data_IF_890166804345
#
_entry.id   IF_890166804345
#
_cell.length_a   1.000
_cell.length_b   1.000
_cell.length_c   1.000
_cell.angle_alpha   90.00
_cell.angle_beta   90.00
_cell.angle_gamma   90.00
#
_symmetry.space_group_name_H-M   'P 1'
#
loop_
_entity.id
_entity.type
_entity.pdbx_description
1 polymer ?
#
# COMPACT_ATOMS: atom_id res chain seq x y z
N UNK A 1 31.00 -50.33 11.25
CA UNK A 1 29.65 -49.84 11.16
C UNK A 1 29.01 -48.69 11.68
N UNK A 2 28.38 -47.45 10.89
CA UNK A 2 27.11 -48.15 9.84
C UNK A 2 27.48 -46.20 9.16
N UNK A 3 27.68 -46.49 7.81
CA UNK A 3 27.12 -45.08 7.16
C UNK A 3 26.18 -45.48 6.39
N UNK A 4 24.94 -43.94 6.86
CA UNK A 4 23.98 -43.71 6.27
C UNK A 4 24.00 -42.41 5.60
N UNK A 5 24.18 -42.17 4.26
CA UNK A 5 23.62 -41.32 2.99
C UNK A 5 22.45 -40.31 3.56
N UNK A 6 22.97 -39.68 4.07
CA UNK A 6 22.57 -38.01 3.44
C UNK A 6 21.96 -38.06 2.03
N UNK A 7 20.86 -39.02 1.85
CA UNK A 7 20.19 -38.72 -0.01
C UNK A 7 19.91 -37.21 0.37
N UNK A 8 20.16 -35.92 -0.49
CA UNK A 8 19.72 -35.08 -0.82
C UNK A 8 18.19 -34.99 -1.38
N UNK A 9 17.12 -34.72 -1.06
CA UNK A 9 15.48 -35.28 -1.48
C UNK A 9 16.26 -33.59 -2.75
N UNK A 10 16.25 -33.62 -4.03
CA UNK A 10 16.41 -32.83 -5.24
C UNK A 10 14.54 -32.20 -4.69
N UNK A 11 14.06 -31.15 -4.86
CA UNK A 11 12.81 -30.78 -5.25
C UNK A 11 11.76 -30.59 -4.25
N UNK A 12 11.88 -29.97 -3.23
CA UNK A 12 10.92 -29.43 -2.19
C UNK A 12 10.86 -28.10 -2.49
N UNK A 13 10.14 -27.21 -3.38
CA UNK A 13 10.25 -25.76 -3.13
C UNK A 13 10.17 -25.40 -2.02
N UNK A 14 10.90 -24.25 -0.90
CA UNK A 14 10.52 -23.96 0.27
C UNK A 14 8.86 -23.71 0.48
N UNK A 15 8.47 -24.13 1.30
CA UNK A 15 7.08 -23.60 1.82
C UNK A 15 6.90 -22.32 1.84
N UNK A 16 6.14 -21.52 0.45
CA UNK A 16 5.95 -20.09 0.48
C UNK A 16 5.09 -19.57 1.99
N UNK A 17 5.57 -18.92 2.76
CA UNK A 17 4.62 -18.73 3.74
C UNK A 17 3.64 -17.88 3.45
N UNK A 18 2.29 -17.97 3.84
CA UNK A 18 1.48 -18.15 3.94
C UNK A 18 1.31 -16.01 3.75
N UNK A 19 2.23 -15.24 4.40
CA UNK A 19 2.40 -14.01 4.70
C UNK A 19 3.01 -13.27 3.12
N UNK A 20 3.43 -14.65 2.23
CA UNK A 20 4.58 -13.93 0.93
C UNK A 20 2.82 -14.05 -0.28
N UNK A 21 2.05 -14.30 -0.25
CA UNK A 21 0.91 -14.87 -1.04
C UNK A 21 -0.01 -13.50 -1.27
N UNK A 22 -0.31 -13.19 -2.33
CA UNK A 22 -0.88 -11.83 -3.08
C UNK A 22 -1.84 -11.75 -2.32
N UNK A 23 -2.42 -13.08 -2.19
CA UNK A 23 -3.97 -12.86 -1.61
C UNK A 23 -4.16 -12.16 -0.01
N UNK A 24 -3.03 -12.66 0.25
CA UNK A 24 -2.49 -12.23 1.94
C UNK A 24 -2.26 -10.87 2.17
N UNK A 25 -1.41 -9.87 1.55
CA UNK A 25 -1.09 -8.90 1.12
C UNK A 25 -2.62 -7.68 0.77
N UNK A 26 -3.54 -8.06 -0.10
CA UNK A 26 -4.74 -7.76 -0.06
C UNK A 26 -5.58 -7.50 0.85
N UNK A 27 -5.40 -8.70 0.95
CA UNK A 27 -6.45 -8.86 2.73
C UNK A 27 -6.03 -8.18 3.69
N UNK A 28 -4.51 -8.16 3.91
CA UNK A 28 -3.56 -7.29 5.11
C UNK A 28 -4.58 -5.51 4.55
N UNK A 29 -4.08 -5.16 3.29
CA UNK A 29 -4.43 -3.89 2.76
C UNK A 29 -5.82 -3.60 3.10
N UNK A 30 -7.24 -4.33 2.92
CA UNK A 30 -8.31 -3.98 2.66
C UNK A 30 -8.77 -4.08 4.79
N UNK A 31 -8.08 -5.13 5.24
CA UNK A 31 -8.00 -4.69 7.05
C UNK A 31 -7.63 -3.35 7.43
N UNK A 32 -6.35 -2.81 6.76
CA UNK A 32 -5.72 -1.36 7.40
C UNK A 32 -6.84 -0.24 6.61
N UNK A 33 -7.11 -0.12 5.83
CA UNK A 33 -8.65 0.79 5.16
C UNK A 33 -9.88 0.33 5.89
N UNK A 34 -10.60 -0.28 6.18
CA UNK A 34 -10.90 -0.74 7.17
C UNK A 34 -10.75 -0.27 8.63
N UNK A 35 -9.95 -0.19 9.06
CA UNK A 35 -9.24 0.54 10.39
C UNK A 35 -9.17 1.47 10.50
N UNK A 36 -8.85 2.31 9.32
CA UNK A 36 -8.22 3.51 9.41
C UNK A 36 -10.12 4.61 9.63
N UNK A 37 -10.85 3.91 8.65
CA UNK A 37 -12.18 4.09 8.65
C UNK A 37 -12.91 4.19 10.34
N UNK A 38 -12.23 3.44 10.77
CA UNK A 38 -13.21 3.16 12.49
C UNK A 38 -12.54 4.35 12.77
N UNK A 39 -10.93 4.60 12.72
CA UNK A 39 -10.39 5.21 13.48
C UNK A 39 -10.49 7.04 12.93
N UNK A 40 -11.10 7.10 11.83
CA UNK A 40 -11.07 8.38 11.28
C UNK A 40 -11.88 9.20 12.27
N UNK A 41 -12.74 9.10 13.14
CA UNK A 41 -13.16 10.28 14.03
C UNK A 41 -12.29 10.45 15.64
N UNK A 42 -11.37 9.47 16.15
CA UNK A 42 -10.98 9.29 17.31
C UNK A 42 -9.61 9.82 16.70
N UNK A 43 -8.67 9.05 15.92
CA UNK A 43 -7.40 9.51 15.16
C UNK A 43 -7.23 9.70 14.20
N UNK A 44 -7.40 11.07 13.46
CA UNK A 44 -7.52 11.29 12.29
C UNK A 44 -5.89 11.21 11.51
N UNK A 45 -4.92 11.17 12.76
CA UNK A 45 -3.66 10.77 11.95
C UNK A 45 -3.39 9.62 11.96
N UNK A 46 -3.42 8.97 12.36
CA UNK A 46 -3.47 7.22 12.62
C UNK A 46 -4.35 6.78 11.11
N UNK A 47 -5.65 7.18 11.11
CA UNK A 47 -6.43 6.89 10.11
C UNK A 47 -5.83 7.26 8.98
N UNK A 48 -5.32 8.53 8.56
CA UNK A 48 -4.25 9.23 7.40
C UNK A 48 -3.22 7.43 7.59
N UNK A 49 -2.42 8.06 8.12
CA UNK A 49 -1.19 6.53 8.17
C UNK A 49 -2.08 5.33 7.86
N UNK A 50 -2.37 4.21 8.54
CA UNK A 50 -2.97 2.95 7.73
C UNK A 50 -3.58 3.20 6.89
N UNK A 51 -4.95 4.21 5.94
CA UNK A 51 -4.93 4.34 4.61
C UNK A 51 -3.47 4.41 3.73
N UNK A 52 -3.09 5.11 3.93
CA UNK A 52 -1.53 5.11 3.15
C UNK A 52 -0.89 3.74 3.01
N UNK A 53 -0.40 3.02 4.28
CA UNK A 53 -0.07 1.65 4.70
C UNK A 53 -1.03 0.75 3.66
N UNK A 54 -1.96 0.77 3.82
CA UNK A 54 -3.58 -0.17 2.79
C UNK A 54 -2.69 0.21 1.33
N UNK A 55 -2.74 1.50 0.98
CA UNK A 55 -2.81 1.54 -0.61
C UNK A 55 -0.87 0.60 -0.64
N UNK A 56 -0.30 0.70 -0.33
CA UNK A 56 0.69 -0.03 -0.04
C UNK A 56 0.45 -1.11 -0.44
N UNK A 57 0.23 -1.92 0.60
CA UNK A 57 0.20 -3.21 0.86
C UNK A 57 -0.31 -3.89 -0.53
N UNK A 58 -1.30 -3.27 -1.11
CA UNK A 58 -2.32 -3.54 -2.37
C UNK A 58 -1.37 -3.73 -3.55
N UNK A 59 -0.01 -2.73 -3.84
CA UNK A 59 0.76 -2.66 -4.46
C UNK A 59 1.69 -3.93 -4.39
N UNK A 60 2.15 -3.91 -2.98
CA UNK A 60 2.98 -5.51 -2.53
C UNK A 60 1.95 -6.43 -3.32
N UNK A 61 0.57 -6.32 -2.82
CA UNK A 61 -0.31 -7.72 -3.64
C UNK A 61 0.11 -8.02 -5.13
N UNK A 62 0.32 -6.78 -5.87
CA UNK A 62 0.38 -6.52 -7.55
C UNK A 62 2.15 -7.12 -7.75
N UNK A 63 2.96 -6.84 -6.47
CA UNK A 63 4.11 -6.86 -7.02
C UNK A 63 4.40 -8.60 -7.03
N UNK A 64 3.94 -9.26 -5.81
CA UNK A 64 3.69 -10.51 -5.68
C UNK A 64 2.97 -11.65 -6.59
N UNK A 65 1.83 -10.78 -7.25
CA UNK A 65 0.97 -11.26 -8.40
C UNK A 65 1.99 -11.53 -9.45
N UNK A 66 2.88 -10.63 -9.47
CA UNK A 66 3.65 -10.23 -10.77
C UNK A 66 4.97 -10.75 -11.06
N UNK A 67 5.42 -11.73 -9.32
CA UNK A 67 6.67 -12.55 -9.50
C UNK A 67 7.72 -11.20 -9.34
N UNK A 68 7.87 -9.96 -8.80
CA UNK A 68 8.93 -9.15 -9.08
C UNK A 68 8.83 -8.65 -7.55
N UNK A 69 9.77 -7.77 -6.96
CA UNK A 69 9.89 -6.85 -6.04
C UNK A 69 10.13 -5.37 -6.13
N UNK A 70 9.47 -4.43 -5.96
CA UNK A 70 9.99 -2.61 -6.87
C UNK A 70 10.62 -2.25 -5.09
N UNK A 71 11.64 -1.52 -5.49
CA UNK A 71 12.36 -0.55 -4.43
C UNK A 71 11.56 0.59 -4.51
N UNK A 72 10.55 1.10 -5.32
CA UNK A 72 10.01 2.32 -5.55
C UNK A 72 8.93 2.71 -4.45
N UNK A 73 8.92 3.61 -3.79
CA UNK A 73 8.72 4.21 -3.14
C UNK A 73 7.06 5.68 -3.44
N UNK A 74 7.14 5.86 -4.44
CA UNK A 74 6.01 6.36 -5.04
C UNK A 74 5.08 5.98 -5.65
N UNK A 75 3.96 6.38 -5.62
CA UNK A 75 2.61 5.35 -5.63
C UNK A 75 2.61 5.87 -7.41
N UNK A 76 2.25 7.47 -7.89
CA UNK A 76 2.74 7.39 -9.41
C UNK A 76 3.54 6.37 -9.83
N UNK A 77 4.53 6.34 -9.68
CA UNK A 77 5.81 5.82 -10.34
C UNK A 77 5.62 3.81 -10.15
N UNK A 78 4.77 4.00 -8.82
CA UNK A 78 4.71 2.03 -9.33
C UNK A 78 3.42 1.54 -10.09
N UNK A 79 2.90 2.78 -10.15
CA UNK A 79 1.44 2.58 -10.70
C UNK A 79 2.23 2.17 -12.59
N UNK A 80 2.88 3.53 -12.80
CA UNK A 80 3.78 3.38 -13.86
C UNK A 80 4.76 1.71 -14.28
N UNK A 81 4.94 1.51 -13.63
CA UNK A 81 5.59 -0.18 -13.61
C UNK A 81 4.92 -0.91 -13.67
N UNK A 82 3.77 -0.81 -14.08
CA UNK A 82 2.39 -2.44 -14.26
C UNK A 82 1.66 -1.71 -15.42
N UNK A 83 1.10 -2.82 -16.11
CA UNK A 83 0.61 -2.45 -17.10
C UNK A 83 -1.08 -1.89 -16.81
N UNK A 84 -1.56 -2.01 -15.48
CA UNK A 84 -2.93 -1.53 -14.85
C UNK A 84 -2.35 -0.16 -14.82
N UNK A 85 -1.24 0.37 -14.63
CA UNK A 85 -1.01 1.74 -14.15
C UNK A 85 -1.15 2.70 -15.78
N UNK A 86 -0.92 2.22 -16.42
CA UNK A 86 -1.02 2.84 -17.93
C UNK A 86 -2.66 3.30 -18.11
N UNK A 87 -3.68 2.32 -18.12
CA UNK A 87 -5.08 2.30 -18.11
C UNK A 87 -5.69 2.81 -16.99
N UNK A 88 -5.05 3.11 -15.97
CA UNK A 88 -5.47 3.95 -15.25
C UNK A 88 -6.50 4.90 -15.14
N UNK A 89 -8.03 5.21 -14.78
CA UNK A 89 -8.18 6.74 -15.08
C UNK A 89 -7.81 7.78 -14.61
N UNK A 90 -8.06 8.95 -14.94
CA UNK A 90 -7.54 10.31 -14.25
C UNK A 90 -7.71 9.92 -12.62
N UNK A 91 -8.71 9.96 -12.52
CA UNK A 91 -8.95 9.85 -10.74
C UNK A 91 -7.96 8.68 -9.91
N UNK A 92 -7.90 7.90 -10.61
CA UNK A 92 -6.69 7.29 -9.53
C UNK A 92 -5.21 7.55 -10.15
N UNK A 93 -5.17 7.86 -11.05
CA UNK A 93 -3.50 8.91 -11.47
C UNK A 93 -3.86 10.10 -10.17
N UNK A 94 -4.49 10.81 -9.96
CA UNK A 94 -4.81 12.06 -9.37
C UNK A 94 -4.71 11.48 -7.78
N UNK A 95 -5.52 10.13 -7.35
CA UNK A 95 -5.24 9.60 -6.29
C UNK A 95 -3.70 9.48 -5.36
N UNK A 96 -2.79 8.53 -6.54
CA UNK A 96 -2.18 8.41 -6.30
C UNK A 96 -0.56 9.10 -5.99
N UNK A 97 -1.21 10.38 -7.13
CA UNK A 97 0.15 11.31 -7.10
C UNK A 97 -0.54 11.94 -5.58
N UNK A 98 -1.55 12.42 -4.85
CA UNK A 98 -2.34 12.82 -3.49
C UNK A 98 -1.26 11.74 -2.66
N UNK A 99 -1.37 10.43 -2.72
CA UNK A 99 -0.89 9.94 -1.41
C UNK A 99 0.53 9.76 -1.60
N UNK A 100 1.42 9.81 -2.55
CA UNK A 100 2.67 10.78 -2.58
C UNK A 100 2.73 11.86 -2.16
N UNK A 101 2.04 13.21 -2.18
CA UNK A 101 2.35 14.63 -1.31
C UNK A 101 2.26 14.12 -0.41
N UNK A 102 0.72 13.67 0.25
CA UNK A 102 0.97 13.24 1.44
C UNK A 102 2.06 12.68 2.25
N UNK A 103 2.71 11.88 1.71
CA UNK A 103 3.61 10.93 2.65
C UNK A 103 4.78 11.89 2.36
N UNK A 104 5.20 12.63 1.25
CA UNK A 104 6.24 13.89 1.54
C UNK A 104 6.03 15.03 2.50
N UNK A 105 4.72 15.37 2.94
CA UNK A 105 4.30 16.82 3.90
C UNK A 105 4.39 15.50 5.02
N UNK A 106 3.95 14.83 5.50
CA UNK A 106 4.20 13.38 6.74
C UNK A 106 5.87 13.37 7.04
N UNK A 107 6.32 13.68 6.35
CA UNK A 107 8.17 13.72 5.95
C UNK A 107 8.55 14.61 7.09
N UNK A 108 8.42 15.59 6.33
CA UNK A 108 8.86 17.01 6.39
C UNK A 108 7.71 17.96 7.46
N UNK A 109 7.99 17.53 8.63
CA UNK A 109 6.75 18.25 9.64
C UNK A 109 7.52 20.28 9.64
N UNK A 110 9.20 20.64 9.26
CA UNK A 110 8.99 21.80 8.92
C UNK A 110 8.18 22.44 7.65
N UNK A 111 8.52 21.47 6.73
CA UNK A 111 7.35 22.04 5.90
C UNK A 111 6.01 22.23 6.30
N UNK A 112 5.43 21.51 7.12
CA UNK A 112 3.79 21.34 7.07
C UNK A 112 3.89 22.26 8.28
N UNK A 113 4.72 23.47 8.71
CA UNK A 113 4.77 24.67 9.36
C UNK A 113 4.72 25.75 8.56
N UNK A 114 5.61 25.58 7.41
CA UNK A 114 6.15 27.07 6.72
C UNK A 114 5.53 27.06 5.64
N UNK A 115 4.59 26.33 4.91
CA UNK A 115 3.45 26.67 4.22
C UNK A 115 2.26 27.13 3.78
N UNK A 116 1.86 27.89 5.56
CA UNK A 116 0.70 28.38 5.69
C UNK A 116 -0.68 27.60 4.88
N UNK A 117 -0.69 26.49 5.38
CA UNK A 117 -2.14 25.98 4.85
C UNK A 117 -2.45 25.80 6.37
N UNK A 118 -2.09 26.27 7.50
CA UNK A 118 -3.28 26.60 8.86
C UNK A 118 -3.69 25.23 9.34
N UNK A 119 -2.69 24.27 8.78
CA UNK A 119 -3.19 22.56 9.49
C UNK A 119 -2.28 22.39 10.69
N UNK A 120 -3.10 22.65 12.12
CA UNK A 120 -2.39 22.05 13.38
C UNK A 120 -2.49 20.38 12.72
N UNK A 121 -2.46 19.51 13.98
CA UNK A 121 -3.12 17.75 14.11
C UNK A 121 -3.67 17.36 12.43
N UNK A 122 -3.37 16.33 11.96
CA UNK A 122 -4.32 16.71 10.59
C UNK A 122 -5.70 16.40 10.97
N UNK A 123 -6.95 17.42 9.84
CA UNK A 123 -8.09 17.45 10.32
C UNK A 123 -8.78 15.97 9.68
N UNK A 124 -9.81 15.36 10.50
CA UNK A 124 -10.83 15.02 10.29
C UNK A 124 -11.19 14.76 8.79
N UNK A 125 -11.21 16.10 7.67
CA UNK A 125 -11.28 15.92 6.56
C UNK A 125 -9.83 15.38 5.43
N UNK A 126 -9.12 15.89 6.18
CA UNK A 126 -7.48 15.58 5.20
C UNK A 126 -7.70 13.56 5.28
N UNK A 127 -7.68 13.53 6.47
CA UNK A 127 -7.59 11.84 6.80
C UNK A 127 -8.94 11.36 5.73
N UNK A 128 -9.98 12.26 5.54
CA UNK A 128 -11.03 11.29 5.13
C UNK A 128 -10.37 11.27 3.75
N UNK A 129 -9.97 12.60 3.57
CA UNK A 129 -9.35 12.34 1.64
C UNK A 129 -8.18 11.76 1.27
N UNK A 130 -7.57 11.61 2.42
CA UNK A 130 -6.41 10.33 2.44
C UNK A 130 -7.18 8.89 2.30
N UNK A 131 -7.79 8.87 2.95
CA UNK A 131 -8.93 7.21 3.35
C UNK A 131 -9.55 7.07 1.48
N UNK A 132 -10.36 8.07 1.65
CA UNK A 132 -10.99 8.27 -0.16
C UNK A 132 -10.00 7.61 -1.25
N UNK A 133 -8.68 8.66 -1.34
CA UNK A 133 -7.76 8.51 -2.03
C UNK A 133 -7.07 6.76 -1.82
N UNK A 134 -7.05 6.08 -0.88
CA UNK A 134 -6.53 4.92 -0.93
C UNK A 134 -7.48 4.11 -0.86
N UNK A 135 -8.90 4.21 -0.83
CA UNK A 135 -9.85 3.33 -1.48
C UNK A 135 -9.89 3.29 -2.82
N UNK A 136 -10.18 4.23 -3.11
CA UNK A 136 -10.18 4.59 -4.83
C UNK A 136 -8.62 3.90 -5.55
N UNK A 137 -7.92 3.64 -5.32
CA UNK A 137 -6.75 2.94 -5.49
C UNK A 137 -6.63 1.44 -5.09
N UNK A 138 -6.57 1.16 -4.43
CA UNK A 138 -7.43 -0.25 -3.67
C UNK A 138 -8.59 -0.83 -4.78
N UNK A 139 -9.29 -0.32 -4.91
CA UNK A 139 -10.29 -0.69 -5.64
C UNK A 139 -9.99 -0.64 -6.45
N UNK A 140 -9.17 0.09 -7.69
CA UNK A 140 -8.36 -0.22 -8.73
C UNK A 140 -7.94 -1.45 -9.46
N UNK A 141 -6.89 -1.92 -8.44
CA UNK A 141 -5.66 -2.52 -8.31
C UNK A 141 -6.70 -4.16 -7.55
N UNK A 142 -7.65 -4.15 -6.34
CA UNK A 142 -8.40 -5.31 -6.69
C UNK A 142 -8.76 -5.92 -7.70
N UNK A 143 -9.67 -5.61 -8.65
CA UNK A 143 -10.34 -5.69 -9.87
C UNK A 143 -8.91 -6.07 -10.82
N UNK A 144 -8.30 -6.02 -10.63
CA UNK A 144 -6.41 -6.78 -11.33
C UNK A 144 -5.97 -7.70 -10.50
N UNK A 145 -6.32 -8.24 -9.31
CA UNK A 145 -5.84 -9.14 -8.68
C UNK A 145 -6.26 -10.14 -8.78
N UNK A 146 -7.83 -10.32 -8.68
CA UNK A 146 -8.75 -11.38 -9.14
C UNK A 146 -8.41 -11.76 -10.95
#
# INVERSE_FOLDING_TARGET
MLSRLFRRQKGKEAPELESQRSSSWLASSLADLKKAEELLKEDPDLAAFLAWQAARKAFKALEKKAGRSLSESSFVKLLAQFPEGQYALKPVKDAALFLDHFRRLAKHDDLFQEVNLGLGPLEREDARRVIEAARLLINFLEHRLK
#
